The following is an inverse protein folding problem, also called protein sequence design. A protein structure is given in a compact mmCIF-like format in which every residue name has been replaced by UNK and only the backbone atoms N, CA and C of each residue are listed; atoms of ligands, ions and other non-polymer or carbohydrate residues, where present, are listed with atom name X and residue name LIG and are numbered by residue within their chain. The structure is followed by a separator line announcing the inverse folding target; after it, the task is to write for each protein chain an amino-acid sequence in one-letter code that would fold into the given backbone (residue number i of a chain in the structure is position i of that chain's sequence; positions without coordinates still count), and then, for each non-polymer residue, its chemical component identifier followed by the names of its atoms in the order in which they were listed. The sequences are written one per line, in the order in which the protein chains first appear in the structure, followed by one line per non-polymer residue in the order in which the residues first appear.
data_IF_095919619883
#
_entry.id   IF_095919619883
#
_cell.length_a   1.000
_cell.length_b   1.000
_cell.length_c   1.000
_cell.angle_alpha   90.00
_cell.angle_beta   90.00
_cell.angle_gamma   90.00
#
_symmetry.space_group_name_H-M   'P 1'
#
loop_
_entity.id
_entity.type
_entity.pdbx_description
1 polymer ?
#
# COMPACT_ATOMS: atom_id res chain seq x y z
N UNK A 1 -25.96 -9.50 31.26
CA UNK A 1 -27.19 -8.83 32.29
C UNK A 1 -27.79 -8.12 31.80
N UNK A 2 -28.82 -8.28 31.03
CA UNK A 2 -30.08 -7.11 29.93
C UNK A 2 -31.33 -6.75 30.89
N UNK A 3 -31.78 -5.68 30.74
CA UNK A 3 -32.56 -4.76 31.11
C UNK A 3 -33.07 -3.72 30.86
N UNK A 4 -33.64 -2.76 29.59
CA UNK A 4 -35.47 -3.09 29.16
C UNK A 4 -35.90 -2.86 28.53
N UNK A 5 -37.04 -3.67 27.26
CA UNK A 5 -38.31 -3.25 27.11
C UNK A 5 -38.96 -2.45 27.44
N UNK A 6 -40.08 -1.54 26.51
CA UNK A 6 -40.90 -2.04 26.60
C UNK A 6 -42.09 -1.42 24.83
N UNK A 7 -42.85 -2.56 24.28
CA UNK A 7 -43.58 -2.73 24.08
C UNK A 7 -45.13 -1.93 23.70
N UNK A 8 -45.69 -2.26 22.90
CA UNK A 8 -47.19 -2.48 21.76
C UNK A 8 -47.58 -2.91 20.70
N UNK A 9 -47.69 -3.64 20.37
CA UNK A 9 -48.74 -4.82 20.46
C UNK A 9 -50.08 -3.82 19.72
N UNK A 10 -50.22 -4.20 18.64
CA UNK A 10 -51.23 -5.41 18.06
C UNK A 10 -52.46 -4.40 17.51
N UNK A 11 -53.43 -4.60 16.20
CA UNK A 11 -54.41 -6.18 16.12
C UNK A 11 -54.77 -5.80 14.57
N UNK A 12 -54.52 -6.76 13.51
CA UNK A 12 -55.49 -7.27 13.06
C UNK A 12 -56.42 -6.75 12.61
N UNK A 13 -57.34 -7.14 11.22
CA UNK A 13 -57.88 -8.23 10.66
C UNK A 13 -57.93 -8.47 9.33
N UNK A 14 -57.82 -8.85 8.47
CA UNK A 14 -58.17 -10.29 7.99
C UNK A 14 -58.77 -9.78 6.46
N UNK A 15 -59.02 -10.96 5.60
CA UNK A 15 -60.55 -11.35 4.46
C UNK A 15 -60.23 -10.95 3.45
N UNK A 16 -59.26 -11.45 2.60
CA UNK A 16 -59.36 -13.10 1.93
C UNK A 16 -60.08 -12.15 0.35
N UNK A 17 -59.55 -12.75 -0.97
CA UNK A 17 -60.20 -13.79 -1.36
C UNK A 17 -59.18 -14.66 -2.79
N UNK A 18 -59.65 -16.01 -2.32
CA UNK A 18 -59.03 -16.97 -2.71
C UNK A 18 -60.00 -17.35 -3.90
N UNK A 19 -59.24 -17.90 -5.56
CA UNK A 19 -59.62 -18.85 -6.08
C UNK A 19 -58.57 -19.04 -7.09
N UNK A 20 -58.42 -20.23 -7.30
CA UNK A 20 -57.39 -21.18 -8.17
C UNK A 20 -57.47 -21.49 -9.30
N UNK A 21 -56.34 -22.07 -9.92
CA UNK A 21 -55.74 -22.76 -10.71
C UNK A 21 -55.77 -22.66 -12.55
N UNK A 22 -54.67 -22.79 -12.86
CA UNK A 22 -54.48 -23.29 -14.33
C UNK A 22 -52.90 -23.03 -14.35
N UNK A 23 -51.89 -23.58 -14.15
CA UNK A 23 -51.31 -23.82 -15.65
C UNK A 23 -50.51 -22.84 -15.97
N UNK A 24 -49.32 -22.76 -16.11
CA UNK A 24 -47.83 -23.04 -16.47
C UNK A 24 -46.61 -23.09 -15.45
N UNK A 25 -46.55 -23.99 -14.45
CA UNK A 25 -44.90 -24.29 -14.26
C UNK A 25 -44.35 -24.84 -15.76
N UNK A 26 -43.97 -23.59 -16.67
CA UNK A 26 -42.79 -24.38 -17.74
C UNK A 26 -41.77 -23.30 -17.90
N UNK A 27 -40.92 -23.43 -16.90
CA UNK A 27 -39.40 -23.53 -17.82
C UNK A 27 -38.73 -22.06 -17.43
N UNK A 28 -37.81 -21.70 -16.52
CA UNK A 28 -36.33 -22.13 -16.45
C UNK A 28 -36.27 -21.99 -18.43
N UNK A 29 -36.54 -20.53 -18.83
CA UNK A 29 -34.93 -19.98 -19.76
C UNK A 29 -34.15 -19.32 -18.72
N UNK A 30 -33.52 -19.95 -18.09
CA UNK A 30 -31.97 -19.94 -17.44
C UNK A 30 -31.49 -20.00 -19.14
N UNK A 31 -30.19 -19.02 -18.94
CA UNK A 31 -29.81 -19.57 -20.92
C UNK A 31 -28.89 -20.76 -20.65
N UNK A 32 -29.57 -21.23 -21.35
CA UNK A 32 -29.49 -22.90 -21.61
C UNK A 32 -28.18 -22.63 -22.30
N UNK A 33 -27.99 -21.36 -23.29
CA UNK A 33 -27.03 -20.86 -24.39
C UNK A 33 -25.46 -20.84 -23.30
N UNK A 34 -25.36 -20.75 -22.33
CA UNK A 34 -24.01 -20.84 -21.78
C UNK A 34 -23.20 -22.07 -21.96
N UNK A 35 -23.62 -22.00 -23.62
CA UNK A 35 -22.90 -23.32 -24.43
C UNK A 35 -21.28 -23.33 -24.73
N UNK A 36 -20.49 -23.52 -24.31
CA UNK A 36 -19.08 -23.89 -24.06
C UNK A 36 -18.40 -23.33 -25.22
N UNK A 37 -18.75 -21.65 -24.54
CA UNK A 37 -18.06 -20.30 -25.40
C UNK A 37 -16.59 -20.58 -25.34
N UNK A 38 -15.46 -21.69 -26.29
CA UNK A 38 -14.22 -21.71 -26.52
C UNK A 38 -13.52 -20.31 -25.74
N UNK A 39 -12.99 -20.76 -24.65
CA UNK A 39 -12.38 -19.68 -24.10
C UNK A 39 -10.63 -19.91 -24.64
N UNK A 40 -10.43 -18.57 -25.19
CA UNK A 40 -9.36 -18.92 -25.53
C UNK A 40 -8.15 -18.84 -24.91
N UNK A 41 -7.27 -20.41 -25.05
CA UNK A 41 -5.84 -20.42 -24.01
C UNK A 41 -5.14 -19.99 -24.34
N UNK A 42 -4.12 -19.57 -24.10
CA UNK A 42 -2.55 -18.65 -24.59
C UNK A 42 -1.49 -19.31 -24.17
N UNK A 43 -0.77 -19.36 -25.01
CA UNK A 43 0.40 -19.71 -24.71
C UNK A 43 1.89 -18.87 -24.83
N UNK A 44 2.70 -18.66 -23.55
CA UNK A 44 4.20 -18.03 -23.61
C UNK A 44 4.54 -17.83 -24.91
N UNK A 45 5.13 -16.73 -25.02
CA UNK A 45 5.94 -16.22 -26.12
C UNK A 45 7.52 -16.12 -25.99
N UNK A 46 8.14 -16.81 -24.35
CA UNK A 46 9.19 -17.19 -24.61
C UNK A 46 9.88 -18.73 -24.06
N UNK A 47 10.59 -19.00 -24.82
CA UNK A 47 10.99 -20.36 -24.61
C UNK A 47 10.69 -21.09 -22.51
N UNK A 48 10.91 -19.93 -21.86
CA UNK A 48 11.03 -20.23 -20.61
C UNK A 48 9.19 -20.49 -20.19
N UNK A 49 8.78 -21.91 -19.82
CA UNK A 49 7.46 -22.61 -19.57
C UNK A 49 7.41 -22.55 -18.54
N UNK A 50 7.76 -22.26 -17.12
CA UNK A 50 7.68 -22.14 -15.81
C UNK A 50 7.20 -21.25 -15.17
N UNK A 51 6.55 -20.88 -14.33
CA UNK A 51 6.16 -19.56 -13.77
C UNK A 51 6.86 -19.38 -12.61
N UNK A 52 8.10 -18.57 -13.08
CA UNK A 52 8.91 -18.18 -11.80
C UNK A 52 8.58 -16.81 -11.77
N UNK A 53 9.26 -16.25 -10.75
CA UNK A 53 9.58 -14.55 -10.53
C UNK A 53 9.80 -13.79 -11.83
N UNK A 54 10.75 -14.44 -12.55
CA UNK A 54 10.59 -13.48 -13.88
C UNK A 54 9.78 -13.50 -14.77
N UNK A 55 8.92 -14.56 -15.59
CA UNK A 55 8.03 -14.88 -15.83
C UNK A 55 6.90 -14.52 -15.55
N UNK A 56 6.88 -13.89 -14.65
CA UNK A 56 4.99 -12.84 -14.23
C UNK A 56 4.43 -12.40 -16.09
N UNK A 57 3.38 -12.60 -16.33
CA UNK A 57 2.69 -12.28 -17.41
C UNK A 57 1.35 -11.32 -17.17
N UNK A 58 0.41 -10.58 -18.21
CA UNK A 58 -0.17 -9.64 -17.77
C UNK A 58 -1.43 -10.50 -19.00
N UNK A 59 -2.71 -10.28 -18.62
CA UNK A 59 -3.39 -10.07 -19.88
C UNK A 59 -3.84 -8.55 -20.85
N UNK A 60 -3.89 -8.76 -22.19
CA UNK A 60 -3.97 -7.86 -22.80
C UNK A 60 -4.93 -7.90 -24.22
N UNK A 61 -6.39 -7.28 -23.64
CA UNK A 61 -6.31 -7.48 -25.43
C UNK A 61 -5.85 -6.49 -26.41
N UNK A 62 -5.85 -6.95 -27.88
CA UNK A 62 -4.90 -5.95 -28.65
C UNK A 62 -6.08 -5.43 -29.41
N UNK A 63 -5.73 -4.50 -30.44
CA UNK A 63 -6.76 -3.70 -31.28
C UNK A 63 -7.02 -4.39 -32.37
N UNK A 64 -6.33 -6.19 -33.03
CA UNK A 64 -6.81 -7.00 -33.34
C UNK A 64 -8.13 -8.06 -32.74
N UNK A 65 -8.33 -7.79 -31.37
CA UNK A 65 -9.42 -8.00 -30.97
C UNK A 65 -8.54 -9.98 -30.60
N UNK A 66 -7.63 -9.81 -30.02
CA UNK A 66 -6.30 -11.10 -29.57
C UNK A 66 -5.98 -10.78 -28.06
N UNK A 67 -6.42 -11.82 -27.09
CA UNK A 67 -6.16 -11.65 -25.91
C UNK A 67 -4.68 -12.21 -25.87
N UNK A 68 -3.46 -11.48 -25.30
CA UNK A 68 -2.14 -11.92 -25.59
C UNK A 68 -1.40 -11.98 -24.14
N UNK A 69 -0.34 -12.45 -23.73
CA UNK A 69 0.81 -12.15 -22.62
C UNK A 69 1.67 -11.07 -23.07
N UNK A 70 1.33 -9.78 -22.01
CA UNK A 70 2.48 -9.29 -22.15
C UNK A 70 3.47 -9.58 -20.35
N UNK A 71 4.57 -9.44 -21.02
CA UNK A 71 5.55 -9.86 -19.29
C UNK A 71 5.47 -8.73 -18.88
N UNK A 72 5.24 -8.42 -17.49
CA UNK A 72 5.53 -7.79 -16.23
C UNK A 72 6.90 -7.47 -15.78
N UNK A 73 7.01 -6.41 -15.54
CA UNK A 73 8.51 -5.91 -15.09
C UNK A 73 8.38 -6.37 -13.44
N UNK A 74 9.52 -6.78 -12.76
CA UNK A 74 9.32 -6.71 -11.52
C UNK A 74 9.29 -4.99 -10.80
N UNK A 75 8.17 -5.28 -9.77
CA UNK A 75 7.87 -4.27 -9.43
C UNK A 75 9.31 -3.23 -8.68
N UNK A 76 9.56 -1.93 -8.24
CA UNK A 76 10.05 -1.55 -7.68
C UNK A 76 10.27 -1.11 -6.39
N UNK A 77 11.40 -0.78 -5.20
CA UNK A 77 10.57 -0.57 -3.78
C UNK A 77 11.34 0.59 -3.56
N UNK A 78 10.53 1.79 -3.22
CA UNK A 78 11.10 2.89 -2.62
C UNK A 78 12.46 2.92 -1.41
N UNK A 79 12.97 3.89 -1.65
CA UNK A 79 14.32 3.81 -0.09
C UNK A 79 13.48 3.28 1.20
N UNK A 80 14.26 2.60 2.06
CA UNK A 80 13.94 2.66 3.32
C UNK A 80 15.01 3.90 3.99
N UNK A 81 13.98 4.76 5.15
CA UNK A 81 15.02 5.15 5.70
C UNK A 81 16.14 5.02 6.45
N UNK A 82 17.21 5.71 6.52
CA UNK A 82 18.88 5.11 6.59
C UNK A 82 18.70 4.76 8.42
N UNK A 83 17.86 5.19 9.21
CA UNK A 83 17.63 5.67 10.50
C UNK A 83 18.02 3.91 11.06
N UNK A 84 17.36 3.39 10.56
CA UNK A 84 17.45 1.92 10.70
C UNK A 84 16.19 1.66 11.86
N UNK A 85 15.66 2.64 12.34
CA UNK A 85 14.45 2.12 13.29
C UNK A 85 13.07 2.34 12.41
N UNK A 86 13.04 3.35 12.02
CA UNK A 86 11.25 3.59 11.20
C UNK A 86 11.62 2.74 9.87
N UNK A 87 10.29 1.50 9.89
CA UNK A 87 9.83 0.50 9.60
C UNK A 87 9.65 1.31 7.94
N UNK A 88 8.71 1.99 7.46
CA UNK A 88 8.40 3.52 6.33
C UNK A 88 9.67 3.61 5.43
N UNK A 89 9.09 3.58 4.22
CA UNK A 89 9.77 3.92 2.83
C UNK A 89 9.45 5.33 2.57
N UNK A 90 10.68 5.96 2.15
CA UNK A 90 10.55 7.30 2.29
C UNK A 90 9.65 7.73 1.19
N UNK A 91 8.80 9.29 1.67
CA UNK A 91 7.62 9.46 0.55
C UNK A 91 8.56 10.05 -0.47
N UNK A 92 7.95 10.86 -1.47
CA UNK A 92 8.34 11.63 -2.35
C UNK A 92 9.83 10.80 -3.64
N UNK A 93 10.38 9.48 -3.28
CA UNK A 93 11.16 9.36 -4.04
C UNK A 93 9.98 7.91 -4.97
N UNK A 94 10.60 7.81 -5.84
CA UNK A 94 10.08 6.75 -7.25
C UNK A 94 10.38 5.06 -6.76
N UNK A 95 9.20 4.58 -6.75
CA UNK A 95 9.45 3.62 -6.09
C UNK A 95 9.99 2.68 -7.78
N UNK A 96 10.98 2.63 -8.13
CA UNK A 96 11.27 2.14 -9.18
C UNK A 96 12.65 1.09 -9.11
N UNK A 97 13.09 0.28 -10.38
CA UNK A 97 13.71 -0.62 -10.63
C UNK A 97 15.51 0.38 -10.59
N UNK A 98 16.80 0.00 -10.16
CA UNK A 98 17.61 0.77 -10.04
C UNK A 98 18.60 1.45 -11.06
N UNK A 99 18.43 0.68 -12.74
CA UNK A 99 18.36 0.77 -14.22
C UNK A 99 17.69 1.88 -14.53
N UNK A 100 16.48 1.59 -14.13
CA UNK A 100 15.10 2.79 -14.72
C UNK A 100 15.65 4.26 -13.51
N UNK A 101 15.95 3.75 -12.21
CA UNK A 101 15.87 5.09 -11.29
C UNK A 101 17.30 5.83 -11.52
N UNK A 102 18.83 5.13 -12.13
CA UNK A 102 20.05 5.72 -12.74
C UNK A 102 19.28 6.92 -13.96
N UNK A 103 18.12 6.29 -14.97
CA UNK A 103 17.82 7.14 -15.91
C UNK A 103 16.66 8.33 -15.65
N UNK A 104 16.33 8.29 -14.36
CA UNK A 104 15.32 9.13 -14.15
C UNK A 104 15.90 10.78 -13.76
N UNK A 105 15.15 11.92 -13.96
CA UNK A 105 15.58 13.17 -13.42
C UNK A 105 16.05 13.16 -12.07
N UNK A 106 17.05 13.98 -11.79
CA UNK A 106 17.24 14.01 -10.14
C UNK A 106 16.55 14.68 -9.11
N UNK A 107 15.32 15.37 -9.35
CA UNK A 107 13.98 15.47 -9.19
C UNK A 107 13.38 14.59 -8.31
N UNK A 108 13.48 13.43 -8.80
CA UNK A 108 12.47 12.16 -8.79
C UNK A 108 13.01 11.47 -7.85
N UNK A 109 14.45 11.65 -7.72
CA UNK A 109 15.33 10.92 -6.91
C UNK A 109 15.57 10.63 -5.45
N UNK A 110 15.23 12.40 -4.99
CA UNK A 110 15.48 13.10 -3.74
C UNK A 110 14.24 14.37 -3.29
N UNK A 111 14.43 14.33 -2.38
CA UNK A 111 13.54 15.42 -1.66
C UNK A 111 14.39 16.77 -1.10
N UNK A 112 13.84 17.98 -1.31
CA UNK A 112 14.68 18.83 -0.90
C UNK A 112 14.96 19.61 0.30
N UNK A 113 15.56 18.71 1.42
CA UNK A 113 16.43 19.00 2.36
C UNK A 113 17.23 18.48 2.55
N UNK A 114 17.54 18.76 3.83
CA UNK A 114 18.94 17.89 4.69
C UNK A 114 18.54 16.55 4.89
N UNK A 115 19.49 15.64 4.09
CA UNK A 115 19.66 14.17 4.20
C UNK A 115 18.09 13.89 3.06
N UNK A 116 17.68 14.50 2.22
CA UNK A 116 16.63 13.91 1.96
C UNK A 116 16.82 12.79 1.11
N UNK A 117 15.92 11.94 1.18
CA UNK A 117 15.79 10.91 -0.03
C UNK A 117 16.76 9.61 0.60
N UNK A 118 17.23 10.17 2.12
CA UNK A 118 18.32 9.08 3.02
C UNK A 118 17.14 8.69 4.32
N UNK A 119 17.25 9.67 5.23
CA UNK A 119 16.52 9.64 6.05
C UNK A 119 14.83 10.30 5.93
N UNK A 120 14.21 9.74 6.79
CA UNK A 120 12.62 10.35 7.12
C UNK A 120 12.82 11.65 7.66
N UNK A 121 11.94 11.94 8.02
CA UNK A 121 11.33 13.93 8.45
C UNK A 121 11.63 14.00 9.53
N UNK A 122 10.73 13.06 10.19
CA UNK A 122 10.62 12.78 12.34
C UNK A 122 12.36 12.61 12.35
N UNK A 123 13.21 11.66 11.78
CA UNK A 123 14.38 11.59 12.56
C UNK A 123 15.27 12.41 11.90
N UNK A 124 15.40 13.33 11.24
CA UNK A 124 16.31 14.32 10.72
C UNK A 124 16.01 15.72 11.63
N UNK A 125 14.76 15.82 12.13
CA UNK A 125 13.83 17.07 13.41
C UNK A 125 15.01 16.53 14.76
N UNK A 126 14.86 15.18 14.68
CA UNK A 126 15.38 14.64 15.85
C UNK A 126 16.59 14.67 16.58
N UNK A 127 17.76 14.06 15.54
CA UNK A 127 19.01 14.37 14.74
C UNK A 127 19.03 16.01 15.72
N UNK A 128 18.72 16.87 14.88
CA UNK A 128 18.75 18.37 14.71
C UNK A 128 18.95 18.71 16.05
N UNK A 129 17.63 19.03 16.74
CA UNK A 129 17.47 19.21 18.24
C UNK A 129 18.34 18.59 19.19
N UNK A 130 18.54 16.92 19.16
CA UNK A 130 19.50 16.40 19.92
C UNK A 130 21.21 16.03 19.85
N UNK A 131 21.50 17.23 18.69
CA UNK A 131 22.77 17.79 18.34
C UNK A 131 22.93 18.76 18.82
N UNK A 132 21.92 19.61 18.86
CA UNK A 132 21.77 20.97 19.78
C UNK A 132 22.06 20.95 21.42
N UNK A 133 20.59 20.13 21.80
CA UNK A 133 21.47 20.08 23.45
C UNK A 133 21.86 19.23 24.02
N UNK A 134 22.68 18.48 23.10
CA UNK A 134 24.05 17.62 23.44
C UNK A 134 25.06 18.58 23.20
N UNK A 135 25.48 19.60 22.59
CA UNK A 135 26.64 20.80 22.19
C UNK A 135 26.31 21.74 23.42
N UNK A 136 24.73 22.10 23.42
CA UNK A 136 24.65 23.34 24.75
C UNK A 136 24.81 22.76 26.33
N UNK A 137 24.44 21.29 26.58
CA UNK A 137 24.81 20.51 27.54
C UNK A 137 26.49 20.33 27.99
N UNK A 138 27.21 20.24 27.09
CA UNK A 138 28.57 20.10 26.94
C UNK A 138 29.10 21.65 27.40
N UNK A 139 28.80 22.61 27.05
CA UNK A 139 29.00 24.25 27.26
C UNK A 139 28.77 24.27 28.50
N UNK A 140 27.60 24.29 28.92
CA UNK A 140 27.11 24.29 31.00
C UNK A 140 28.52 23.12 31.80
N UNK A 141 28.66 22.34 31.30
CA UNK A 141 29.35 21.20 31.94
C UNK A 141 30.77 21.83 32.06
N UNK A 142 31.35 22.22 30.96
CA UNK A 142 32.46 22.94 30.43
C UNK A 142 32.19 24.14 31.50
N UNK A 143 31.34 25.28 31.69
CA UNK A 143 31.36 26.04 32.67
C UNK A 143 31.30 26.33 34.00
N UNK A 144 30.90 25.21 34.44
CA UNK A 144 30.35 24.67 35.81
C UNK A 144 31.53 24.04 35.79
N UNK A 145 32.85 23.37 35.36
CA UNK A 145 33.88 22.63 35.75
C UNK A 145 34.71 24.03 36.25
N UNK A 146 34.84 24.81 35.13
CA UNK A 146 35.91 26.19 35.44
C UNK A 146 35.57 27.20 36.51
N UNK A 147 34.05 26.97 36.85
CA UNK A 147 33.79 27.67 37.87
C UNK A 147 34.59 26.99 39.72
N UNK A 148 33.76 25.61 39.20
CA UNK A 148 34.34 25.07 40.42
C UNK A 148 35.94 25.15 40.88
N UNK A 149 36.87 24.54 39.77
CA UNK A 149 38.26 25.12 39.54
C UNK A 149 38.50 26.67 40.37
N UNK A 150 38.08 27.79 39.63
CA UNK A 150 38.34 28.99 40.13
C UNK A 150 37.71 29.27 42.07
N UNK A 151 36.29 28.69 42.14
CA UNK A 151 36.50 28.65 43.87
C UNK A 151 37.33 27.44 44.49
N UNK A 152 37.56 26.74 44.14
CA UNK A 152 38.61 26.20 45.40
C UNK A 152 40.21 27.01 44.79
N UNK A 153 40.61 27.59 43.80
CA UNK A 153 41.57 28.10 43.86
C UNK A 153 41.93 29.43 44.81
N UNK A 154 40.66 30.05 45.08
CA UNK A 154 40.66 31.11 46.02
C UNK A 154 40.43 30.20 47.43
#
# INVERSE_FOLDING_TARGET
MPQTCIVRAAVTTWITDSWPGALVDYHALGDRNKAFRMVQRLTYRRRLSYNTASNKTRLSRTPGNRIVYLYTKKVGKAPKSACGVCPGRLRGVRAVRPKVLMRLSKTKKHVSRAYGGSMCAKCVRDRIKRAFLIEEQKIVVKVLKAQAQSQKAK
#
